data_IF_717731469344
#
_entry.id   IF_717731469344
#
_cell.length_a   1.000
_cell.length_b   1.000
_cell.length_c   1.000
_cell.angle_alpha   90.00
_cell.angle_beta   90.00
_cell.angle_gamma   90.00
#
_symmetry.space_group_name_H-M   'P 1'
#
loop_
_entity.id
_entity.type
_entity.pdbx_description
1 polymer ?
#
# COMPACT_ATOMS: atom_id res chain seq x y z
N UNK A 1 14.23 6.50 0.01
CA UNK A 1 14.64 5.81 -1.29
C UNK A 1 15.34 4.44 -1.45
N UNK A 2 16.71 4.05 -0.27
CA UNK A 2 16.85 2.95 -0.18
C UNK A 2 16.07 1.16 -0.57
N UNK A 3 14.82 1.10 -0.01
CA UNK A 3 14.31 0.56 -0.24
C UNK A 3 13.62 0.10 -1.50
N UNK A 4 13.30 1.05 -2.03
CA UNK A 4 12.47 1.12 -3.27
C UNK A 4 14.16 0.48 -4.44
N UNK A 5 15.00 1.03 -4.68
CA UNK A 5 16.38 0.69 -5.30
C UNK A 5 16.49 -0.71 -4.85
N UNK A 6 16.39 -1.23 -3.89
CA UNK A 6 16.33 -2.97 -3.60
C UNK A 6 15.29 -3.44 -4.51
N UNK A 7 14.08 -3.10 -3.59
CA UNK A 7 12.89 -3.85 -4.75
C UNK A 7 13.10 -3.43 -6.26
N UNK A 8 13.27 -2.88 -6.80
CA UNK A 8 13.91 -2.58 -8.21
C UNK A 8 14.83 -3.48 -8.80
N UNK A 9 15.71 -3.72 -8.07
CA UNK A 9 16.18 -4.72 -8.67
C UNK A 9 16.49 -6.46 -8.23
N UNK A 10 15.31 -6.65 -7.30
CA UNK A 10 14.49 -7.70 -6.70
C UNK A 10 15.78 -7.95 -5.92
N UNK A 11 16.32 -7.58 -4.56
CA UNK A 11 17.16 -7.83 -3.99
C UNK A 11 16.77 -8.20 -2.58
N UNK A 12 14.83 -7.76 -3.00
CA UNK A 12 14.14 -8.25 -1.24
C UNK A 12 12.98 -8.69 -1.87
N UNK A 13 12.36 -9.14 -1.06
CA UNK A 13 10.65 -9.32 -1.93
C UNK A 13 9.85 -8.48 -1.01
N UNK A 14 8.75 -8.76 -1.13
CA UNK A 14 7.43 -7.22 -0.95
C UNK A 14 5.68 -7.66 -0.59
N UNK A 15 5.37 -7.57 0.56
CA UNK A 15 3.81 -8.02 0.77
C UNK A 15 3.31 -7.16 -0.22
N UNK A 16 2.20 -8.01 -1.08
CA UNK A 16 1.43 -7.52 -1.60
C UNK A 16 0.22 -7.37 -1.00
N UNK A 17 -0.25 -6.04 -1.54
CA UNK A 17 -1.87 -5.29 -0.97
C UNK A 17 -2.48 -5.06 -2.14
N UNK A 18 -3.53 -4.60 -1.82
CA UNK A 18 -4.63 -4.54 -2.65
C UNK A 18 -4.60 -3.41 -3.41
N UNK A 19 -3.87 -2.40 -3.04
CA UNK A 19 -3.16 -1.05 -3.79
C UNK A 19 -2.06 -0.97 -4.24
N UNK A 20 -0.76 -2.27 -3.53
CA UNK A 20 0.66 -1.44 -4.00
C UNK A 20 0.99 -2.96 -3.48
N UNK A 21 2.54 -2.64 -3.34
CA UNK A 21 3.34 -3.48 -2.81
C UNK A 21 4.04 -2.43 -1.40
N UNK A 22 4.41 -3.26 -0.25
CA UNK A 22 4.78 -2.92 0.86
C UNK A 22 6.63 -3.61 1.38
N UNK A 23 6.94 -2.88 1.89
CA UNK A 23 8.16 -3.38 2.48
C UNK A 23 8.29 -4.38 3.44
N UNK A 24 8.67 -5.25 3.77
CA UNK A 24 8.75 -6.66 4.79
C UNK A 24 9.28 -5.78 5.75
N UNK A 25 9.13 -5.85 7.55
CA UNK A 25 9.51 -4.95 8.46
C UNK A 25 11.14 -5.77 8.33
N UNK A 26 11.57 -6.37 8.35
CA UNK A 26 12.97 -6.63 8.63
C UNK A 26 14.03 -5.88 7.67
N UNK A 27 13.41 -6.13 6.09
CA UNK A 27 13.92 -4.60 5.79
C UNK A 27 14.34 -3.48 5.88
N UNK A 28 12.85 -2.86 6.49
CA UNK A 28 13.02 -1.43 7.27
C UNK A 28 13.87 -1.40 8.18
N UNK A 29 14.11 -2.37 9.42
CA UNK A 29 14.60 -2.69 10.45
C UNK A 29 15.98 -2.47 10.17
N UNK A 30 16.50 -3.32 8.92
CA UNK A 30 18.14 -3.47 8.32
C UNK A 30 18.23 -2.12 8.02
N UNK A 31 17.69 -1.60 7.25
CA UNK A 31 17.83 -0.40 6.27
C UNK A 31 18.08 0.73 7.24
N UNK A 32 17.44 1.01 8.31
CA UNK A 32 17.24 2.04 9.26
C UNK A 32 18.60 2.03 9.99
N UNK A 33 18.79 0.51 10.70
CA UNK A 33 20.22 0.57 11.59
C UNK A 33 20.91 0.94 10.43
N UNK A 34 21.09 0.31 9.37
CA UNK A 34 22.62 0.63 8.43
C UNK A 34 22.15 1.91 8.15
N UNK A 35 21.89 2.67 7.36
CA UNK A 35 22.23 3.84 7.11
C UNK A 35 22.08 5.34 7.57
N UNK A 36 20.76 4.93 9.22
CA UNK A 36 20.42 5.95 9.39
C UNK A 36 20.67 5.68 11.15
N UNK A 37 21.31 4.76 11.39
CA UNK A 37 21.79 4.42 12.51
C UNK A 37 20.57 4.29 13.36
N UNK A 38 19.41 3.98 13.16
CA UNK A 38 18.26 4.13 14.13
C UNK A 38 17.09 2.98 14.53
N UNK A 39 16.74 2.90 15.23
CA UNK A 39 16.28 1.75 15.50
C UNK A 39 14.68 1.77 14.61
N UNK A 40 13.76 1.14 14.05
CA UNK A 40 13.09 1.17 13.58
C UNK A 40 12.10 -0.13 14.09
N UNK A 41 10.92 0.35 14.85
CA UNK A 41 10.33 -0.62 15.66
C UNK A 41 8.89 -1.30 15.22
N UNK A 42 8.32 -2.00 15.44
CA UNK A 42 7.32 -2.84 14.70
C UNK A 42 5.87 -1.83 14.60
N UNK A 43 6.05 -1.22 15.69
CA UNK A 43 5.10 -0.59 15.97
C UNK A 43 4.53 0.60 14.98
N UNK A 44 6.26 1.31 15.12
CA UNK A 44 6.27 2.33 13.62
C UNK A 44 6.00 1.54 12.13
N UNK A 45 6.32 -0.02 11.92
CA UNK A 45 5.97 -0.23 10.89
C UNK A 45 4.28 -0.58 10.79
N UNK A 46 3.45 -0.95 11.84
CA UNK A 46 2.22 -0.86 12.36
C UNK A 46 1.55 -0.08 12.08
N UNK A 47 1.97 1.01 12.32
CA UNK A 47 1.30 2.73 11.96
C UNK A 47 1.20 2.70 10.56
N UNK A 48 2.55 2.72 9.87
CA UNK A 48 3.01 3.29 8.44
C UNK A 48 1.73 2.13 7.55
N UNK A 49 2.25 1.07 7.53
CA UNK A 49 1.73 0.16 6.80
C UNK A 49 0.35 -0.78 6.91
N UNK A 50 -0.02 -0.25 8.13
CA UNK A 50 -1.76 -0.68 8.44
C UNK A 50 -2.45 -0.60 6.78
N UNK A 51 -3.11 -1.07 6.74
CA UNK A 51 -4.15 -0.77 5.16
C UNK A 51 -5.85 -0.82 5.79
N UNK A 52 -6.14 0.58 5.96
CA UNK A 52 -6.80 1.29 6.43
C UNK A 52 -8.16 1.60 5.46
N UNK A 53 -8.85 0.47 5.31
CA UNK A 53 -9.75 0.19 4.02
C UNK A 53 -11.09 1.55 3.21
N UNK A 54 -11.45 1.75 4.28
CA UNK A 54 -13.05 2.68 4.62
C UNK A 54 -11.87 4.16 3.98
N UNK A 55 -10.71 4.32 4.86
CA UNK A 55 -10.06 5.27 4.04
C UNK A 55 -9.51 5.48 2.66
N UNK A 56 -8.88 4.19 2.61
CA UNK A 56 -8.52 3.88 0.60
C UNK A 56 -9.71 3.74 0.13
N UNK A 57 -10.90 3.25 0.31
CA UNK A 57 -12.16 3.74 -0.76
C UNK A 57 -12.45 5.01 -0.41
N UNK A 58 -12.77 5.67 0.30
CA UNK A 58 -13.17 7.06 0.04
C UNK A 58 -11.85 7.89 -0.57
N UNK A 59 -10.98 7.58 -0.66
CA UNK A 59 -9.52 8.44 -1.15
C UNK A 59 -9.76 7.63 -3.06
N UNK A 60 -10.30 6.55 -3.29
CA UNK A 60 -10.48 6.19 -4.66
C UNK A 60 -11.58 6.98 -5.05
N UNK A 61 -13.00 6.81 -4.32
CA UNK A 61 -13.73 7.93 -5.16
C UNK A 61 -14.02 9.31 -5.11
N UNK A 62 -13.44 10.24 -3.99
CA UNK A 62 -12.35 11.43 -4.40
C UNK A 62 -12.04 11.32 -5.51
N UNK A 63 -10.64 10.60 -5.94
CA UNK A 63 -9.98 10.41 -7.61
C UNK A 63 -10.59 10.34 -8.62
N UNK A 64 -11.41 9.43 -8.38
CA UNK A 64 -12.29 8.95 -9.55
C UNK A 64 -13.64 10.23 -9.80
N UNK A 65 -13.67 10.91 -9.07
CA UNK A 65 -14.83 12.08 -8.90
C UNK A 65 -13.66 13.51 -9.56
N UNK A 66 -12.66 13.44 -9.22
CA UNK A 66 -11.74 14.86 -9.83
C UNK A 66 -11.20 14.68 -11.16
N UNK A 67 -10.84 13.64 -11.61
CA UNK A 67 -10.63 12.96 -13.11
C UNK A 67 -11.60 12.62 -13.94
N UNK A 68 -13.13 12.54 -13.42
CA UNK A 68 -14.51 12.79 -14.52
C UNK A 68 -14.73 14.32 -14.40
N UNK A 69 -14.26 14.96 -13.35
CA UNK A 69 -14.71 16.56 -13.62
C UNK A 69 -13.95 17.21 -14.24
N UNK A 70 -12.77 17.24 -13.75
CA UNK A 70 -12.17 18.54 -13.69
C UNK A 70 -10.63 18.22 -14.89
N UNK A 71 -10.47 16.92 -14.93
CA UNK A 71 -9.16 16.29 -16.38
C UNK A 71 -10.10 15.52 -17.20
N UNK A 72 -10.40 16.35 -18.56
CA UNK A 72 -11.03 15.65 -19.46
C UNK A 72 -10.75 14.56 -20.81
N UNK A 73 -9.48 14.76 -20.58
CA UNK A 73 -8.30 13.75 -20.97
C UNK A 73 -7.79 12.27 -20.00
N UNK A 74 -8.42 12.35 -19.27
CA UNK A 74 -7.67 11.00 -18.42
C UNK A 74 -8.12 9.92 -18.88
N UNK A 75 -7.18 8.78 -19.26
CA UNK A 75 -7.05 7.90 -20.02
C UNK A 75 -7.87 6.13 -19.09
N UNK A 76 -9.15 5.90 -19.80
CA UNK A 76 -10.50 4.97 -19.61
C UNK A 76 -9.57 4.00 -18.43
N UNK A 77 -8.05 3.27 -18.98
CA UNK A 77 -7.51 2.58 -17.89
C UNK A 77 -7.18 3.33 -16.77
N UNK A 78 -7.00 4.38 -16.37
CA UNK A 78 -6.55 4.80 -14.94
C UNK A 78 -8.03 4.03 -14.11
N UNK A 79 -9.38 4.64 -14.55
CA UNK A 79 -10.67 3.94 -13.83
C UNK A 79 -10.24 2.86 -13.53
N UNK A 80 -10.09 1.89 -14.86
CA UNK A 80 -10.55 0.53 -14.95
C UNK A 80 -9.54 0.23 -13.49
N UNK A 81 -8.33 0.90 -13.34
CA UNK A 81 -7.67 0.17 -12.34
C UNK A 81 -7.79 0.90 -11.17
N UNK A 82 -8.47 1.88 -11.09
CA UNK A 82 -8.97 2.25 -9.79
C UNK A 82 -10.69 1.68 -9.04
N UNK A 83 -10.96 1.36 -10.15
CA UNK A 83 -11.87 0.19 -10.12
C UNK A 83 -11.56 -1.14 -9.51
N UNK A 84 -10.83 -1.94 -9.96
CA UNK A 84 -10.17 -2.88 -9.67
C UNK A 84 -9.06 -2.75 -8.58
N UNK A 85 -8.62 -1.66 -8.17
CA UNK A 85 -8.47 -1.89 -6.70
C UNK A 85 -9.53 -1.48 -5.62
N UNK A 86 -10.52 -0.70 -5.91
CA UNK A 86 -11.88 -0.60 -5.07
C UNK A 86 -12.26 -2.34 -4.81
N UNK A 87 -12.43 -2.90 -5.78
CA UNK A 87 -12.55 -4.30 -5.90
C UNK A 87 -12.09 -5.06 -4.56
N UNK A 88 -10.49 -5.31 -4.80
CA UNK A 88 -9.63 -5.92 -4.07
C UNK A 88 -9.61 -5.06 -2.40
N UNK A 89 -10.03 -4.37 -2.23
CA UNK A 89 -10.11 -3.53 -1.25
C UNK A 89 -11.34 -3.97 -0.29
N UNK A 90 -12.60 -4.01 -0.91
CA UNK A 90 -13.95 -4.21 -0.54
C UNK A 90 -13.62 -5.86 -0.01
N UNK A 91 -12.87 -7.01 -1.22
CA UNK A 91 -12.75 -8.03 -0.93
C UNK A 91 -11.78 -9.12 0.87
N UNK A 92 -10.73 -7.98 0.69
CA UNK A 92 -10.07 -7.70 1.90
C UNK A 92 -10.73 -7.03 3.48
N UNK A 93 -12.05 -6.71 2.92
CA UNK A 93 -12.62 -6.17 4.04
C UNK A 93 -13.60 -6.80 4.62
N UNK A 94 -13.87 -7.86 3.41
CA UNK A 94 -15.18 -9.32 3.70
C UNK A 94 -14.45 -9.91 4.19
N UNK A 95 -12.95 -10.34 4.30
CA UNK A 95 -12.06 -11.01 5.20
C UNK A 95 -11.29 -10.87 5.57
N UNK A 96 -11.36 -9.61 6.05
CA UNK A 96 -10.32 -9.52 7.59
C UNK A 96 -10.51 -8.35 8.40
N UNK A 97 -11.64 -7.12 7.89
CA UNK A 97 -12.62 -6.22 8.36
C UNK A 97 -11.70 -4.85 8.12
N UNK A 98 -11.66 -3.77 8.85
CA UNK A 98 -11.61 -2.56 8.14
C UNK A 98 -10.50 -2.20 7.94
N UNK A 99 -9.30 -2.81 8.85
CA UNK A 99 -7.99 -2.30 9.62
C UNK A 99 -7.00 -3.14 9.34
N UNK A 100 -6.26 -3.72 8.49
CA UNK A 100 -5.44 -4.99 8.46
C UNK A 100 -3.79 -4.64 8.25
N UNK A 101 -3.55 -5.22 9.57
CA UNK A 101 -1.86 -4.59 9.97
C UNK A 101 -1.18 -5.59 8.75
N UNK A 102 0.09 -5.28 8.52
CA UNK A 102 0.83 -5.73 7.04
C UNK A 102 1.18 -7.23 7.54
N UNK A 103 1.46 -7.67 8.79
CA UNK A 103 1.66 -9.31 9.24
C UNK A 103 0.39 -10.28 9.36
N UNK A 104 -0.95 -9.44 8.73
CA UNK A 104 -1.75 -10.02 8.67
C UNK A 104 -2.72 -10.19 6.81
N UNK A 105 -1.62 -9.51 6.41
CA UNK A 105 -1.23 -9.82 4.47
C UNK A 105 -0.59 -11.00 4.48
N UNK A 106 -1.29 -11.67 3.29
CA UNK A 106 -0.49 -12.84 2.24
C UNK A 106 0.42 -13.57 3.78
N UNK A 107 -0.71 -14.39 3.95
CA UNK A 107 -0.12 -15.77 4.05
C UNK A 107 0.26 -16.94 2.78
#
# INVERSE_FOLDING_TARGET
LKWMELRVNDDVSAIKTPTGLIPKYEDLKRLFSKTLNKEYTEKQYYEQFTVRIPENLAKIERIIEIYRVRVFDTPSIVFKILEEQKKRLEEMATRNGDYVRPNHIGG
#
